data_IF_299947195914
#
_entry.id   IF_299947195914
#
_cell.length_a   1.000
_cell.length_b   1.000
_cell.length_c   1.000
_cell.angle_alpha   90.00
_cell.angle_beta   90.00
_cell.angle_gamma   90.00
#
_symmetry.space_group_name_H-M   'P 1'
#
loop_
_entity.id
_entity.type
_entity.pdbx_description
1 polymer ?
#
# COMPACT_ATOMS: atom_id res chain seq x y z
N UNK A 1 38.32 -22.92 -5.08
CA UNK A 1 37.30 -21.52 -4.80
C UNK A 1 36.13 -21.42 -6.48
N UNK A 2 36.48 -21.57 -7.24
CA UNK A 2 35.32 -21.28 -8.58
C UNK A 2 34.43 -22.48 -8.51
N UNK A 3 34.93 -23.93 -8.65
CA UNK A 3 34.52 -24.83 -7.90
C UNK A 3 33.41 -25.07 -6.73
N UNK A 4 33.80 -24.08 -5.93
CA UNK A 4 33.42 -24.53 -4.82
C UNK A 4 32.19 -23.13 -4.53
N UNK A 5 32.47 -21.54 -5.08
CA UNK A 5 31.35 -20.68 -5.22
C UNK A 5 30.35 -21.66 -6.53
N UNK A 6 30.53 -22.41 -6.90
CA UNK A 6 29.69 -23.49 -8.15
C UNK A 6 28.52 -24.17 -7.10
N UNK A 7 29.56 -25.00 -6.68
CA UNK A 7 28.96 -25.38 -5.24
C UNK A 7 27.94 -25.16 -4.60
N UNK A 8 27.95 -24.10 -4.13
CA UNK A 8 27.17 -23.41 -3.36
C UNK A 8 26.20 -22.35 -4.13
N UNK A 9 26.07 -22.53 -5.40
CA UNK A 9 25.35 -21.87 -6.09
C UNK A 9 24.34 -22.93 -6.50
N UNK A 10 24.72 -24.15 -7.05
CA UNK A 10 23.73 -25.35 -7.02
C UNK A 10 23.13 -25.97 -6.03
N UNK A 11 23.64 -25.73 -5.01
CA UNK A 11 23.16 -25.89 -3.31
C UNK A 11 21.74 -25.63 -3.33
N UNK A 12 21.40 -23.89 -3.40
CA UNK A 12 20.83 -23.06 -3.34
C UNK A 12 19.59 -22.32 -3.90
N UNK A 13 20.08 -22.48 -5.20
CA UNK A 13 18.93 -21.72 -5.65
C UNK A 13 18.54 -22.74 -7.12
N UNK A 14 17.67 -23.58 -7.32
CA UNK A 14 16.36 -23.95 -8.34
C UNK A 14 15.12 -22.47 -8.52
N UNK A 15 16.11 -21.42 -9.57
CA UNK A 15 14.94 -20.89 -9.66
C UNK A 15 15.48 -20.00 -10.74
N UNK A 16 15.03 -18.94 -10.65
CA UNK A 16 15.63 -17.48 -11.91
C UNK A 16 17.11 -16.89 -11.38
N UNK A 17 18.14 -17.04 -10.57
CA UNK A 17 19.22 -16.65 -10.75
C UNK A 17 20.17 -17.80 -10.86
N UNK A 18 19.76 -18.79 -11.63
CA UNK A 18 20.57 -19.89 -12.14
C UNK A 18 21.48 -19.15 -13.41
N UNK A 19 21.01 -18.01 -14.20
CA UNK A 19 21.65 -17.45 -15.19
C UNK A 19 22.80 -15.84 -14.82
N UNK A 20 22.22 -15.99 -13.18
CA UNK A 20 23.45 -14.57 -12.62
C UNK A 20 25.01 -15.24 -12.57
N UNK A 21 25.42 -14.16 -13.23
CA UNK A 21 27.48 -14.62 -13.79
C UNK A 21 27.80 -13.21 -12.98
N UNK A 22 28.69 -13.39 -11.83
CA UNK A 22 29.33 -12.35 -11.30
C UNK A 22 30.15 -11.47 -12.31
N UNK A 23 29.88 -10.02 -12.75
CA UNK A 23 30.95 -9.47 -13.27
C UNK A 23 31.52 -9.66 -12.78
N UNK A 24 33.04 -9.20 -13.69
CA UNK A 24 34.64 -8.76 -13.27
C UNK A 24 34.62 -7.88 -11.93
N UNK A 25 33.63 -6.90 -11.91
CA UNK A 25 33.76 -5.79 -11.26
C UNK A 25 32.94 -6.54 -9.97
N UNK A 26 31.89 -6.59 -9.38
CA UNK A 26 31.66 -7.32 -8.16
C UNK A 26 32.41 -8.83 -8.04
N UNK A 27 32.95 -8.92 -8.37
CA UNK A 27 34.74 -10.08 -7.97
C UNK A 27 35.36 -9.07 -7.75
N UNK A 28 35.99 -8.00 -8.35
CA UNK A 28 36.91 -7.26 -6.90
C UNK A 28 36.31 -6.70 -6.29
N UNK A 29 34.88 -6.29 -6.18
CA UNK A 29 34.53 -5.53 -4.78
C UNK A 29 34.13 -6.71 -3.94
N UNK A 30 34.12 -7.89 -3.93
CA UNK A 30 33.98 -8.79 -3.06
C UNK A 30 35.52 -9.05 -2.54
N UNK A 31 35.89 -9.01 -3.16
CA UNK A 31 37.46 -9.74 -3.01
C UNK A 31 38.39 -8.12 -2.07
N UNK A 32 38.15 -6.50 -2.54
CA UNK A 32 38.66 -5.73 -1.70
C UNK A 32 38.01 -5.60 -0.43
N UNK A 33 36.34 -6.01 -0.32
CA UNK A 33 36.10 -6.42 1.42
C UNK A 33 36.51 -7.61 2.19
N UNK A 34 37.16 -8.71 1.26
CA UNK A 34 37.60 -9.58 2.17
C UNK A 34 38.88 -9.12 2.78
N UNK A 35 39.71 -8.73 1.39
CA UNK A 35 40.93 -7.94 2.03
C UNK A 35 41.19 -7.22 3.04
N UNK A 36 40.00 -5.94 3.20
CA UNK A 36 39.81 -4.67 4.20
C UNK A 36 39.99 -5.91 5.61
N UNK A 37 38.84 -7.13 5.38
CA UNK A 37 38.53 -7.61 6.94
C UNK A 37 39.20 -8.54 7.46
N UNK A 38 40.66 -9.20 6.95
CA UNK A 38 41.70 -9.68 7.26
C UNK A 38 42.94 -8.71 7.34
N UNK A 39 42.60 -7.13 7.27
CA UNK A 39 43.71 -6.87 7.87
C UNK A 39 43.37 -5.92 8.64
N UNK A 40 42.08 -5.37 9.23
CA UNK A 40 41.43 -5.54 10.00
C UNK A 40 42.14 -6.69 11.27
N UNK A 41 41.77 -8.05 11.44
CA UNK A 41 42.02 -8.46 12.52
C UNK A 41 43.47 -9.05 12.61
N UNK A 42 44.43 -8.63 11.31
CA UNK A 42 46.17 -8.69 11.79
C UNK A 42 46.41 -7.33 12.75
N UNK A 43 45.77 -5.93 12.68
CA UNK A 43 45.91 -5.35 13.51
C UNK A 43 45.46 -5.37 15.34
N UNK A 44 44.21 -6.18 15.47
CA UNK A 44 43.91 -6.44 16.61
C UNK A 44 44.62 -7.20 17.54
N UNK A 45 45.73 -7.89 16.39
CA UNK A 45 46.55 -9.23 17.34
C UNK A 45 48.27 -8.50 17.76
N UNK A 46 48.65 -7.29 17.90
CA UNK A 46 49.65 -6.70 18.28
C UNK A 46 50.54 -5.91 19.09
N UNK A 47 48.43 -5.35 19.93
CA UNK A 47 48.96 -5.06 21.33
C UNK A 47 48.42 -6.31 22.43
N UNK A 48 49.31 -7.01 22.56
CA UNK A 48 49.24 -8.27 23.97
C UNK A 48 49.92 -8.95 24.04
N UNK A 49 51.18 -8.49 24.72
CA UNK A 49 52.28 -9.04 24.98
C UNK A 49 52.69 -9.11 26.41
N UNK A 50 52.13 -10.69 27.10
CA UNK A 50 52.66 -10.66 28.94
C UNK A 50 51.83 -12.36 29.08
N UNK A 51 52.61 -13.06 28.84
CA UNK A 51 52.71 -14.04 29.99
C UNK A 51 51.34 -14.95 30.20
N UNK A 52 51.08 -15.99 29.98
CA UNK A 52 51.11 -17.39 30.49
C UNK A 52 50.56 -18.84 30.17
N UNK A 53 51.88 -19.03 29.76
CA UNK A 53 51.58 -20.83 28.99
C UNK A 53 50.19 -21.32 29.85
N UNK A 54 49.14 -22.38 29.16
CA UNK A 54 48.50 -23.61 29.45
C UNK A 54 48.74 -24.14 28.51
N UNK A 55 48.81 -25.44 28.97
CA UNK A 55 48.78 -26.80 28.07
C UNK A 55 47.87 -26.98 27.12
N UNK A 56 47.26 -27.39 25.62
CA UNK A 56 46.68 -27.22 24.73
C UNK A 56 46.24 -28.82 24.79
N UNK A 57 45.86 -29.83 26.01
CA UNK A 57 45.32 -30.93 25.70
C UNK A 57 44.14 -31.32 26.86
N UNK A 58 43.08 -30.42 27.05
CA UNK A 58 41.62 -30.82 27.54
C UNK A 58 40.22 -30.18 26.72
N UNK A 59 40.39 -29.63 25.83
CA UNK A 59 39.81 -28.89 24.93
C UNK A 59 39.39 -29.56 23.94
N UNK A 60 39.89 -31.04 23.54
CA UNK A 60 39.35 -31.60 22.63
C UNK A 60 38.05 -32.80 23.16
N UNK A 61 38.10 -32.84 24.24
CA UNK A 61 37.20 -34.27 24.78
C UNK A 61 35.77 -33.46 25.10
N UNK A 62 35.94 -32.40 25.56
CA UNK A 62 34.98 -31.88 26.56
C UNK A 62 33.52 -30.94 25.23
N UNK A 63 34.03 -30.92 23.93
CA UNK A 63 33.53 -30.37 22.28
C UNK A 63 32.96 -31.77 21.33
N UNK A 64 33.52 -32.89 22.16
CA UNK A 64 32.74 -34.01 21.65
C UNK A 64 31.69 -34.55 22.26
N UNK A 65 31.90 -34.13 23.91
CA UNK A 65 30.66 -34.70 25.07
C UNK A 65 29.96 -33.21 24.76
N UNK A 66 29.39 -32.33 24.28
CA UNK A 66 28.80 -31.39 24.55
C UNK A 66 28.03 -31.74 23.13
N UNK A 67 28.39 -32.01 21.81
CA UNK A 67 28.07 -31.96 20.80
C UNK A 67 26.87 -33.41 20.87
N UNK A 68 27.70 -34.49 20.90
CA UNK A 68 26.38 -35.70 21.26
C UNK A 68 25.48 -35.36 22.36
N UNK A 69 25.53 -34.74 23.40
CA UNK A 69 24.04 -34.71 24.52
C UNK A 69 23.07 -33.72 24.02
N UNK A 70 23.26 -32.69 23.45
CA UNK A 70 22.47 -31.35 22.59
C UNK A 70 21.89 -31.77 21.48
N UNK A 71 22.60 -32.85 20.48
CA UNK A 71 21.99 -33.99 19.84
C UNK A 71 20.50 -34.34 20.10
N UNK A 72 20.93 -35.09 20.91
CA UNK A 72 20.01 -35.92 21.50
C UNK A 72 18.74 -35.20 22.34
N UNK A 73 19.04 -33.55 23.19
CA UNK A 73 17.63 -33.14 23.52
C UNK A 73 17.36 -32.46 22.54
N UNK A 74 17.43 -31.90 21.38
CA UNK A 74 17.00 -31.32 20.35
C UNK A 74 16.08 -32.17 19.70
N UNK A 75 16.42 -33.13 19.42
CA UNK A 75 15.51 -34.16 18.00
C UNK A 75 14.69 -34.94 19.26
N UNK A 76 14.56 -35.01 20.35
CA UNK A 76 13.53 -35.40 21.27
C UNK A 76 12.94 -33.89 21.79
N UNK A 77 13.30 -32.82 21.38
CA UNK A 77 11.66 -31.28 21.50
C UNK A 77 11.18 -30.99 19.92
N UNK A 78 11.87 -32.11 18.88
CA UNK A 78 11.34 -31.94 17.53
C UNK A 78 10.15 -32.76 17.26
N UNK A 79 9.81 -34.01 17.89
CA UNK A 79 8.82 -35.08 17.70
C UNK A 79 7.54 -34.23 18.27
N UNK A 80 7.49 -33.64 19.47
CA UNK A 80 6.43 -33.18 20.29
C UNK A 80 5.94 -31.56 19.64
N UNK A 81 6.92 -31.13 18.66
CA UNK A 81 6.37 -29.82 18.38
C UNK A 81 6.12 -29.54 16.72
N UNK A 82 5.81 -30.84 15.84
CA UNK A 82 4.82 -31.20 14.89
C UNK A 82 3.61 -30.27 14.89
N UNK A 83 3.72 -29.10 15.61
CA UNK A 83 2.16 -27.93 15.40
C UNK A 83 2.64 -28.18 13.89
N UNK A 84 1.69 -28.47 13.18
CA UNK A 84 1.26 -28.16 11.55
C UNK A 84 1.47 -26.90 11.49
N UNK A 85 3.16 -26.64 11.06
CA UNK A 85 3.64 -25.00 10.52
C UNK A 85 2.10 -24.58 9.91
N UNK A 86 1.47 -23.87 10.25
CA UNK A 86 0.11 -23.23 9.79
C UNK A 86 0.70 -22.34 8.53
N UNK A 87 0.17 -23.42 7.52
CA UNK A 87 1.04 -22.99 6.15
C UNK A 87 -0.16 -21.83 5.75
N UNK A 88 1.01 -20.33 5.80
CA UNK A 88 0.30 -19.14 5.48
C UNK A 88 -0.20 -19.21 4.14
N UNK A 89 -1.57 -18.38 3.94
CA UNK A 89 -2.13 -18.26 2.93
C UNK A 89 -1.30 -17.87 2.17
N UNK A 90 -1.87 -18.31 0.17
CA UNK A 90 -1.22 -17.92 -0.53
C UNK A 90 -2.20 -16.94 -1.49
N UNK A 91 -1.74 -15.76 -1.41
CA UNK A 91 -2.77 -14.75 -1.89
C UNK A 91 -2.51 -14.88 -3.63
N UNK A 92 -3.04 -15.38 -4.08
CA UNK A 92 -3.10 -15.97 -5.77
C UNK A 92 -3.16 -14.38 -6.53
N UNK A 93 -2.62 -14.17 -7.98
CA UNK A 93 -2.83 -13.18 -8.62
C UNK A 93 -4.27 -13.53 -9.21
N UNK A 94 -5.12 -12.74 -9.69
CA UNK A 94 -6.60 -13.08 -10.10
C UNK A 94 -6.01 -13.70 -11.93
N UNK A 95 -6.22 -14.75 -12.25
CA UNK A 95 -5.82 -15.33 -13.41
C UNK A 95 -6.78 -14.35 -14.55
N UNK A 96 -8.00 -13.55 -14.22
CA UNK A 96 -8.39 -12.64 -15.30
C UNK A 96 -8.62 -11.37 -14.35
N UNK A 97 -8.31 -10.30 -15.26
CA UNK A 97 -7.62 -8.97 -15.22
C UNK A 97 -8.42 -8.25 -16.23
N UNK A 98 -10.18 -7.67 -16.47
CA UNK A 98 -10.16 -6.61 -17.09
C UNK A 98 -8.84 -5.97 -18.04
N UNK A 99 -9.01 -5.75 -19.52
CA UNK A 99 -8.79 -4.40 -20.23
C UNK A 99 -8.51 -3.13 -19.60
N UNK A 100 -6.97 -2.87 -19.73
CA UNK A 100 -7.18 -1.50 -19.18
C UNK A 100 -6.72 -1.55 -17.60
N UNK A 101 -6.79 -2.63 -16.66
CA UNK A 101 -6.76 -2.60 -15.59
C UNK A 101 -4.70 -3.38 -15.60
N UNK A 102 -4.36 -2.62 -14.46
CA UNK A 102 -2.83 -2.72 -14.53
C UNK A 102 -2.47 -3.11 -12.61
N UNK A 103 -1.94 -4.04 -12.42
CA UNK A 103 -1.20 -4.57 -10.82
C UNK A 103 -0.67 -3.19 -10.79
N UNK A 104 -1.11 -2.31 -9.71
CA UNK A 104 0.07 -1.05 -8.88
C UNK A 104 0.75 -1.64 -8.16
N UNK A 105 0.13 -2.50 -6.90
CA UNK A 105 0.35 -2.84 -5.37
C UNK A 105 0.45 -4.30 -5.10
N UNK A 106 1.54 -4.45 -3.96
CA UNK A 106 1.02 -5.32 -3.01
C UNK A 106 1.22 -5.03 -1.90
N UNK A 107 0.03 -5.29 -1.19
CA UNK A 107 0.27 -4.66 0.25
C UNK A 107 0.10 -5.76 0.98
N UNK A 108 0.89 -6.11 2.30
CA UNK A 108 0.89 -7.44 3.31
C UNK A 108 1.18 -6.30 4.80
N UNK A 109 -0.12 -6.14 5.70
CA UNK A 109 -0.13 -5.72 7.15
C UNK A 109 -0.64 -6.80 8.21
N UNK A 110 0.00 -7.65 8.53
CA UNK A 110 -0.29 -8.57 10.13
C UNK A 110 -0.86 -9.45 9.12
N UNK A 111 -2.17 -9.57 9.10
CA UNK A 111 -3.09 -10.93 8.61
C UNK A 111 -3.93 -10.45 7.51
N UNK A 112 -3.88 -9.09 7.15
CA UNK A 112 -4.31 -8.31 5.97
C UNK A 112 -3.19 -8.36 4.35
N UNK A 113 -3.53 -9.04 3.48
CA UNK A 113 -3.07 -9.58 1.92
C UNK A 113 -3.79 -8.93 1.28
N UNK A 114 -3.12 -7.99 0.46
CA UNK A 114 -4.39 -7.49 -0.54
C UNK A 114 -3.25 -7.09 -2.09
N UNK A 115 -3.83 -7.16 -3.44
CA UNK A 115 -3.49 -6.92 -4.75
C UNK A 115 -4.17 -5.60 -5.46
N UNK A 116 -4.03 -4.75 -5.52
CA UNK A 116 -4.70 -3.89 -6.36
C UNK A 116 -4.42 -3.53 -7.53
N UNK A 117 -5.45 -3.47 -8.58
CA UNK A 117 -5.56 -2.90 -9.76
C UNK A 117 -6.19 -1.58 -10.11
N UNK A 118 -5.73 -0.80 -11.18
CA UNK A 118 -5.99 0.50 -11.37
C UNK A 118 -6.24 0.67 -12.70
N UNK A 119 -7.12 0.77 -13.26
CA UNK A 119 -7.56 1.26 -14.80
C UNK A 119 -6.84 2.26 -15.28
N UNK A 120 -5.97 2.25 -16.76
CA UNK A 120 -4.44 2.60 -17.22
C UNK A 120 -5.40 4.14 -17.63
N UNK A 121 -7.23 4.22 -18.50
CA UNK A 121 -7.29 5.61 -18.64
C UNK A 121 -7.76 5.88 -17.65
N UNK A 122 -8.55 5.32 -16.24
CA UNK A 122 -9.20 6.17 -15.41
C UNK A 122 -8.38 5.53 -13.64
N UNK A 123 -7.25 7.01 -13.43
CA UNK A 123 -6.82 6.02 -12.52
C UNK A 123 -7.97 5.97 -11.30
N UNK A 124 -8.94 6.63 -10.76
CA UNK A 124 -9.79 6.34 -10.01
C UNK A 124 -10.58 4.84 -10.24
N UNK A 125 -10.84 4.13 -10.64
CA UNK A 125 -11.26 2.81 -11.33
C UNK A 125 -10.34 2.15 -10.95
N UNK A 126 -10.63 1.38 -10.11
CA UNK A 126 -10.20 0.23 -8.71
C UNK A 126 -10.29 -0.77 -8.91
N UNK A 127 -9.90 -1.87 -8.96
CA UNK A 127 -10.60 -3.41 -7.90
C UNK A 127 -9.41 -3.54 -7.07
N UNK A 128 -10.06 -4.79 -6.31
CA UNK A 128 -9.01 -4.82 -5.31
C UNK A 128 -9.06 -6.65 -5.12
N UNK A 129 -8.37 -7.14 -4.69
CA UNK A 129 -8.59 -8.88 -4.23
C UNK A 129 -7.71 -9.02 -2.91
N UNK A 130 -8.35 -8.98 -1.56
CA UNK A 130 -7.94 -9.08 -0.29
C UNK A 130 -8.07 -10.48 0.27
N UNK A 131 -7.23 -10.70 1.11
CA UNK A 131 -7.38 -12.14 2.21
C UNK A 131 -6.92 -11.14 3.30
N UNK A 132 -8.20 -11.92 4.49
CA UNK A 132 -8.19 -10.86 6.07
C UNK A 132 -9.04 -11.72 6.73
N UNK A 133 -8.47 -11.71 8.17
CA UNK A 133 -8.98 -12.73 9.52
C UNK A 133 -10.29 -12.24 9.83
N UNK A 134 -10.43 -11.11 9.73
CA UNK A 134 -11.47 -10.15 10.46
C UNK A 134 -12.24 -9.21 9.61
N UNK A 135 -13.11 -8.74 9.31
CA UNK A 135 -14.68 -8.64 8.66
C UNK A 135 -14.52 -6.58 9.49
N UNK A 136 -14.85 -5.51 8.49
CA UNK A 136 -14.68 -4.70 8.95
C UNK A 136 -16.73 -5.00 9.20
N UNK A 137 -16.75 -3.80 10.78
CA UNK A 137 -18.40 -3.94 11.10
C UNK A 137 -19.47 -3.36 10.11
N UNK A 138 -19.09 -2.60 9.11
CA UNK A 138 -19.45 -2.15 7.54
C UNK A 138 -20.40 -3.28 6.69
N UNK A 139 -19.49 -4.30 6.75
CA UNK A 139 -19.54 -4.62 5.85
C UNK A 139 -20.87 -6.27 5.54
N UNK A 140 -21.91 -5.92 6.77
CA UNK A 140 -22.32 -6.96 7.13
C UNK A 140 -23.96 -7.27 6.06
N UNK A 141 -24.68 -6.52 5.39
CA UNK A 141 -25.37 -6.50 4.36
C UNK A 141 -25.22 -6.36 3.24
N UNK A 142 -25.18 -7.93 2.72
CA UNK A 142 -25.67 -7.99 1.24
C UNK A 142 -26.06 -9.23 1.02
N UNK A 143 -26.66 -9.43 -0.74
CA UNK A 143 -27.68 -10.54 -0.98
C UNK A 143 -26.51 -12.12 -1.09
N UNK A 144 -26.94 -12.78 -0.49
CA UNK A 144 -26.62 -14.34 -0.67
C UNK A 144 -25.95 -14.61 -2.10
N UNK A 145 -24.92 -15.25 -1.96
CA UNK A 145 -24.43 -15.70 -3.48
C UNK A 145 -23.68 -16.84 -3.25
N UNK A 146 -24.20 -17.63 -4.30
CA UNK A 146 -23.76 -19.36 -4.45
C UNK A 146 -22.38 -19.53 -5.07
N UNK A 147 -21.14 -19.67 -4.61
CA UNK A 147 -19.76 -19.14 -5.31
C UNK A 147 -19.13 -20.28 -6.37
N UNK A 148 -19.62 -21.90 -5.65
CA UNK A 148 -19.07 -22.75 -5.63
C UNK A 148 -19.63 -24.43 -5.23
N UNK A 149 -19.50 -25.25 -5.15
CA UNK A 149 -20.09 -26.41 -4.52
C UNK A 149 -19.98 -26.63 -2.75
N UNK A 150 -20.40 -26.18 -1.99
CA UNK A 150 -20.23 -25.80 -0.92
C UNK A 150 -19.55 -24.21 -0.64
N UNK A 151 -19.28 -23.81 -1.18
CA UNK A 151 -18.63 -22.74 -1.07
C UNK A 151 -20.04 -21.10 -1.30
N UNK A 152 -20.29 -21.14 -0.29
CA UNK A 152 -21.14 -19.50 0.47
C UNK A 152 -20.29 -18.51 -0.10
N UNK A 153 -21.05 -17.21 -0.48
CA UNK A 153 -20.68 -16.33 -0.28
C UNK A 153 -21.67 -15.21 -0.21
N UNK A 154 -21.57 -13.82 -0.19
CA UNK A 154 -22.15 -12.37 -0.09
C UNK A 154 -21.66 -11.08 -1.39
N UNK A 155 -22.79 -11.04 -2.24
CA UNK A 155 -22.01 -9.88 -2.69
C UNK A 155 -23.18 -8.78 -1.73
N UNK A 156 -22.40 -7.95 -2.38
CA UNK A 156 -22.89 -6.21 -1.41
C UNK A 156 -22.86 -5.12 -3.22
N UNK A 157 -23.86 -4.47 -3.00
CA UNK A 157 -24.11 -3.31 -3.97
C UNK A 157 -24.08 -1.82 -3.25
N UNK A 158 -22.75 -1.29 -3.07
CA UNK A 158 -23.14 -0.42 -2.46
C UNK A 158 -22.91 1.17 -3.23
N UNK A 159 -23.23 1.93 -2.46
CA UNK A 159 -23.15 3.27 -2.94
C UNK A 159 -22.54 3.85 -3.70
N UNK A 160 -22.02 4.87 -4.80
CA UNK A 160 -21.13 5.74 -5.50
C UNK A 160 -20.14 4.47 -6.23
N UNK A 161 -20.96 3.51 -6.85
CA UNK A 161 -20.10 2.37 -7.70
C UNK A 161 -19.19 1.31 -6.93
N UNK A 162 -18.93 1.58 -5.56
CA UNK A 162 -18.45 0.43 -4.58
C UNK A 162 -19.24 -0.94 -4.97
N UNK A 163 -18.33 -1.87 -5.20
CA UNK A 163 -19.29 -3.19 -5.05
C UNK A 163 -18.41 -4.07 -4.68
N UNK A 164 -18.42 -5.22 -3.59
CA UNK A 164 -17.65 -6.55 -3.48
C UNK A 164 -18.41 -8.04 -3.50
N UNK A 165 -17.79 -8.75 -3.49
CA UNK A 165 -17.99 -10.23 -3.40
C UNK A 165 -17.32 -10.69 -2.16
N UNK A 166 -17.64 -11.21 -0.96
CA UNK A 166 -17.07 -12.63 0.11
C UNK A 166 -16.87 -13.58 0.08
N UNK A 167 -16.20 -14.11 0.22
CA UNK A 167 -16.33 -15.67 1.02
C UNK A 167 -15.49 -15.99 1.73
N UNK A 168 -15.45 -17.04 2.77
CA UNK A 168 -14.63 -17.33 3.41
C UNK A 168 -14.16 -18.98 3.05
N UNK A 169 -12.75 -18.94 3.12
CA UNK A 169 -11.72 -19.98 2.49
C UNK A 169 -10.55 -19.88 3.25
N UNK A 170 -10.02 -21.35 3.27
CA UNK A 170 -8.61 -21.09 3.85
C UNK A 170 -8.57 -20.76 5.48
N UNK A 171 -9.45 -20.36 5.69
CA UNK A 171 -9.79 -19.58 7.49
C UNK A 171 -9.32 -18.08 7.43
N UNK A 172 -9.31 -17.13 5.90
CA UNK A 172 -9.45 -15.94 6.07
C UNK A 172 -10.81 -15.98 4.98
N UNK A 173 -11.23 -14.55 5.16
CA UNK A 173 -11.97 -13.70 4.35
C UNK A 173 -11.59 -13.09 3.06
N UNK A 174 -12.10 -13.63 2.00
CA UNK A 174 -11.82 -13.45 0.77
C UNK A 174 -12.25 -12.52 -0.03
N UNK A 175 -11.56 -11.13 0.08
CA UNK A 175 -12.35 -10.44 -0.39
C UNK A 175 -12.10 -9.49 -2.26
N UNK A 176 -13.07 -9.21 -3.14
CA UNK A 176 -12.96 -8.80 -4.17
C UNK A 176 -13.74 -7.51 -4.35
N UNK A 177 -12.80 -6.54 -4.48
CA UNK A 177 -13.64 -5.36 -4.08
C UNK A 177 -13.40 -4.18 -5.59
N UNK A 178 -14.80 -3.78 -5.94
CA UNK A 178 -14.35 -2.67 -7.04
C UNK A 178 -14.64 -1.27 -6.51
N UNK A 179 -14.17 0.09 -7.02
CA UNK A 179 -14.64 1.27 -7.18
C UNK A 179 -14.57 1.62 -8.48
N UNK A 180 -15.95 2.62 -8.82
CA UNK A 180 -15.90 3.77 -9.91
C UNK A 180 -16.59 2.42 -10.56
N UNK A 181 -16.17 2.64 -11.90
CA UNK A 181 -17.05 2.48 -13.42
C UNK A 181 -16.92 0.84 -13.99
N UNK A 182 -16.35 0.41 -13.22
CA UNK A 182 -15.63 -1.54 -13.23
C UNK A 182 -17.41 -1.64 -13.33
N UNK A 183 -17.58 -2.59 -14.59
CA UNK A 183 -18.73 -3.05 -14.38
C UNK A 183 -18.92 -4.73 -13.82
N UNK A 184 -20.21 -4.69 -13.06
CA UNK A 184 -20.58 -5.98 -12.46
C UNK A 184 -20.25 -7.34 -12.98
N UNK A 185 -20.43 -7.52 -14.08
CA UNK A 185 -19.87 -8.80 -14.81
C UNK A 185 -18.52 -8.92 -14.54
N UNK A 186 -17.52 -7.79 -15.17
CA UNK A 186 -16.36 -8.05 -15.12
C UNK A 186 -15.90 -8.34 -13.30
N UNK A 187 -16.60 -7.90 -12.37
CA UNK A 187 -16.20 -8.33 -10.91
C UNK A 187 -16.61 -9.86 -10.92
N UNK A 188 -17.76 -10.44 -11.28
CA UNK A 188 -18.17 -11.64 -11.04
C UNK A 188 -16.69 -12.48 -12.06
N UNK A 189 -16.59 -12.04 -13.38
CA UNK A 189 -15.68 -12.76 -13.85
C UNK A 189 -13.99 -12.61 -13.16
N UNK A 190 -13.73 -12.12 -12.15
CA UNK A 190 -12.69 -11.71 -11.43
C UNK A 190 -12.51 -12.50 -10.13
N UNK A 191 -13.55 -12.72 -9.13
CA UNK A 191 -14.37 -13.73 -8.14
C UNK A 191 -14.27 -15.23 -9.09
N UNK A 192 -14.82 -15.77 -9.99
CA UNK A 192 -14.93 -16.91 -10.79
C UNK A 192 -13.22 -17.08 -11.22
N UNK A 193 -12.44 -16.44 -11.91
CA UNK A 193 -11.01 -16.92 -12.23
C UNK A 193 -10.11 -17.04 -10.97
N UNK A 194 -10.55 -16.28 -10.09
CA UNK A 194 -9.80 -16.84 -8.35
C UNK A 194 -10.30 -18.12 -7.81
N UNK A 195 -11.50 -18.28 -8.24
CA UNK A 195 -12.10 -20.04 -7.90
C UNK A 195 -11.59 -20.88 -8.36
N UNK A 196 -11.64 -20.73 -9.61
CA UNK A 196 -10.99 -21.72 -10.48
C UNK A 196 -9.98 -22.18 -10.39
N UNK A 197 -9.10 -21.02 -10.26
CA UNK A 197 -7.19 -20.83 -9.48
C UNK A 197 -7.23 -21.50 -8.50
N UNK A 198 -8.23 -21.41 -7.31
CA UNK A 198 -7.88 -22.38 -6.20
C UNK A 198 -8.89 -23.41 -6.10
N UNK A 199 -9.00 -23.96 -7.41
CA UNK A 199 -9.60 -25.59 -7.66
C UNK A 199 -10.76 -25.59 -7.58
N UNK A 200 -12.11 -24.64 -7.17
CA UNK A 200 -13.54 -24.47 -6.96
C UNK A 200 -13.76 -24.39 -8.38
N UNK A 201 -15.47 -25.79 -8.45
CA UNK A 201 -16.43 -25.56 -9.62
C UNK A 201 -17.03 -24.05 -9.36
N UNK A 202 -16.64 -23.35 -9.94
CA UNK A 202 -17.44 -22.10 -9.71
C UNK A 202 -18.96 -21.93 -10.72
N UNK A 203 -19.83 -21.54 -9.80
CA UNK A 203 -21.34 -21.10 -10.29
C UNK A 203 -21.55 -19.86 -10.44
N UNK A 204 -20.60 -18.94 -10.61
CA UNK A 204 -21.05 -17.79 -10.92
C UNK A 204 -21.33 -17.25 -12.60
N UNK A 205 -20.73 -18.59 -13.22
CA UNK A 205 -21.28 -18.52 -14.85
C UNK A 205 -23.04 -17.70 -14.56
N UNK A 206 -23.60 -18.22 -14.02
CA UNK A 206 -24.95 -18.15 -14.01
C UNK A 206 -25.72 -16.44 -14.39
N UNK A 207 -24.79 -16.13 -13.64
CA UNK A 207 -24.92 -14.98 -12.62
C UNK A 207 -24.13 -13.76 -14.19
N UNK A 208 -23.09 -14.24 -14.00
CA UNK A 208 -22.78 -13.61 -15.75
C UNK A 208 -23.72 -13.36 -16.48
N UNK A 209 -23.55 -14.64 -17.07
CA UNK A 209 -25.45 -14.47 -18.52
C UNK A 209 -26.13 -13.70 -18.01
N UNK A 210 -26.50 -13.56 -16.27
CA UNK A 210 -27.90 -13.09 -16.43
C UNK A 210 -27.32 -11.32 -16.38
N UNK A 211 -26.31 -10.92 -16.24
CA UNK A 211 -26.11 -8.96 -15.71
C UNK A 211 -25.46 -9.20 -17.43
N UNK A 212 -25.19 -10.00 -18.41
CA UNK A 212 -24.77 -9.63 -19.91
C UNK A 212 -25.84 -9.17 -20.25
N UNK A 213 -27.47 -10.16 -20.22
CA UNK A 213 -28.57 -9.93 -21.03
C UNK A 213 -29.05 -8.45 -20.33
N UNK A 214 -29.05 -7.90 -18.99
CA UNK A 214 -29.49 -7.03 -18.43
C UNK A 214 -28.89 -5.45 -19.23
N UNK A 215 -27.97 -5.36 -19.72
CA UNK A 215 -27.45 -4.03 -19.95
C UNK A 215 -27.68 -4.31 -21.34
N UNK A 216 -27.61 -5.45 -22.33
CA UNK A 216 -28.29 -5.01 -23.67
C UNK A 216 -29.97 -4.68 -23.47
N UNK A 217 -30.61 -4.95 -22.95
CA UNK A 217 -32.14 -4.67 -22.58
C UNK A 217 -32.30 -3.07 -22.53
N UNK A 218 -31.87 -2.51 -21.39
CA UNK A 218 -31.43 -0.94 -21.17
C UNK A 218 -30.76 -0.22 -22.41
N UNK A 219 -29.74 -0.46 -23.50
CA UNK A 219 -29.27 -0.05 -24.40
C UNK A 219 -30.38 0.26 -25.29
N UNK A 220 -31.30 -0.76 -25.88
CA UNK A 220 -32.58 -0.52 -26.63
C UNK A 220 -33.80 0.02 -26.15
N UNK A 221 -34.07 1.23 -25.25
CA UNK A 221 -35.43 1.89 -25.13
C UNK A 221 -35.04 2.57 -25.62
N UNK A 222 -36.16 2.21 -26.73
CA UNK A 222 -36.50 3.32 -27.98
C UNK A 222 -37.26 5.18 -26.82
N UNK A 223 -36.52 5.70 -27.07
CA UNK A 223 -36.83 7.30 -26.87
C UNK A 223 -38.27 7.81 -28.10
N UNK A 224 -38.94 7.19 -27.26
CA UNK A 224 -40.08 7.63 -27.62
C UNK A 224 -41.30 8.05 -26.53
N UNK A 225 -40.94 9.31 -26.22
CA UNK A 225 -41.31 10.18 -25.39
C UNK A 225 -42.73 10.78 -26.59
N UNK A 226 -43.74 10.29 -26.19
CA UNK A 226 -45.36 10.81 -27.04
C UNK A 226 -45.29 12.31 -26.56
N UNK A 227 -44.65 12.99 -27.95
CA UNK A 227 -45.06 14.39 -27.85
C UNK A 227 -46.70 14.74 -27.69
N UNK A 228 -47.27 14.90 -26.92
CA UNK A 228 -48.49 15.23 -26.11
C UNK A 228 -48.13 16.74 -26.52
N UNK A 229 -48.58 17.76 -27.45
CA UNK A 229 -48.31 18.92 -27.44
C UNK A 229 -49.89 19.41 -28.58
N UNK A 230 -50.72 19.18 -28.74
CA UNK A 230 -51.62 19.15 -29.45
C UNK A 230 -52.64 20.51 -29.66
N UNK A 231 -51.63 21.35 -30.58
CA UNK A 231 -52.66 22.43 -31.69
C UNK A 231 -53.50 23.56 -30.77
N UNK A 232 -52.88 24.53 -31.31
CA UNK A 232 -53.59 25.88 -31.05
C UNK A 232 -52.98 27.10 -32.00
N UNK A 233 -52.97 27.01 -33.51
CA UNK A 233 -53.28 28.19 -34.47
C UNK A 233 -54.04 29.53 -34.03
N UNK A 234 -53.68 30.02 -35.15
CA UNK A 234 -52.55 31.04 -35.41
C UNK A 234 -52.87 32.75 -35.23
N UNK A 235 -52.10 33.78 -35.88
CA UNK A 235 -52.01 34.79 -36.35
C UNK A 235 -50.48 35.73 -36.45
N UNK A 236 -49.75 35.56 -37.79
CA UNK A 236 -50.00 36.28 -38.59
C UNK A 236 -48.80 37.02 -38.42
N UNK A 237 -47.41 37.31 -38.88
CA UNK A 237 -46.94 37.99 -40.28
C UNK A 237 -45.31 38.62 -40.23
N UNK A 238 -45.35 38.68 -41.45
CA UNK A 238 -44.00 39.19 -42.02
C UNK A 238 -42.60 38.85 -42.32
N UNK A 239 -42.54 38.31 -43.52
CA UNK A 239 -41.28 38.46 -44.32
C UNK A 239 -40.43 39.02 -43.56
N UNK A 240 -39.03 38.51 -44.32
CA UNK A 240 -37.95 39.22 -45.30
C UNK A 240 -36.85 38.13 -45.79
N UNK A 241 -37.17 38.10 -47.30
CA UNK A 241 -35.89 36.68 -48.08
C UNK A 241 -34.47 38.06 -47.98
N UNK A 242 -33.57 37.33 -48.76
CA UNK A 242 -32.22 36.64 -48.03
C UNK A 242 -30.60 37.52 -48.33
N UNK A 243 -29.78 36.79 -47.98
CA UNK A 243 -28.11 38.00 -48.64
C UNK A 243 -27.54 36.49 -48.61
N UNK A 244 -26.93 35.92 -49.83
CA UNK A 244 -25.90 35.19 -49.93
C UNK A 244 -24.36 35.57 -49.61
N UNK A 245 -23.47 35.10 -48.71
CA UNK A 245 -22.34 34.88 -49.71
C UNK A 245 -20.98 34.07 -49.50
N UNK A 246 -20.54 33.75 -50.55
CA UNK A 246 -19.58 32.38 -50.34
C UNK A 246 -18.44 33.29 -50.22
N UNK A 247 -17.46 32.05 -49.30
CA UNK A 247 -16.14 32.19 -49.87
C UNK A 247 -15.10 33.03 -49.33
N UNK A 248 -13.25 33.00 -48.93
CA UNK A 248 -12.81 31.99 -49.77
C UNK A 248 -12.10 31.32 -48.91
N UNK A 249 -10.61 30.17 -48.98
CA UNK A 249 -9.81 29.40 -47.99
C UNK A 249 -8.12 30.34 -48.07
N UNK A 250 -7.51 30.27 -46.55
CA UNK A 250 -6.84 30.82 -46.22
C UNK A 250 -5.51 29.83 -46.03
N UNK A 251 -4.46 29.65 -47.16
CA UNK A 251 -3.50 28.86 -47.01
C UNK A 251 -2.73 29.17 -45.82
N UNK A 252 -1.46 28.53 -45.52
CA UNK A 252 -0.32 29.03 -44.51
C UNK A 252 0.16 29.84 -43.33
N UNK A 253 0.66 28.92 -42.67
CA UNK A 253 1.90 29.35 -41.94
C UNK A 253 2.30 28.31 -40.67
N UNK A 254 3.12 27.75 -41.12
CA UNK A 254 3.84 26.62 -39.78
C UNK A 254 4.93 27.50 -39.28
N UNK A 255 4.66 27.76 -37.74
CA UNK A 255 5.37 28.52 -36.94
C UNK A 255 5.76 27.67 -35.81
N UNK A 256 6.33 26.99 -35.40
CA UNK A 256 7.05 25.96 -34.44
C UNK A 256 7.34 26.70 -32.76
N UNK A 257 5.77 27.32 -32.59
CA UNK A 257 5.89 27.80 -31.05
C UNK A 257 6.62 26.51 -30.12
N UNK A 258 7.95 27.34 -29.59
CA UNK A 258 8.27 26.27 -28.05
C UNK A 258 6.68 26.99 -27.30
N UNK A 259 5.94 25.86 -26.47
CA UNK A 259 5.74 26.11 -25.40
C UNK A 259 6.50 26.42 -23.91
N UNK A 260 6.56 27.34 -23.57
CA UNK A 260 7.36 27.86 -21.81
C UNK A 260 6.13 27.61 -21.24
N UNK A 261 6.38 27.01 -19.95
CA UNK A 261 5.41 26.44 -19.25
C UNK A 261 4.42 27.89 -18.66
N UNK A 262 3.22 28.38 -18.70
CA UNK A 262 2.84 28.93 -18.32
C UNK A 262 3.45 29.28 -16.68
N UNK A 263 3.88 30.24 -16.27
CA UNK A 263 4.10 30.19 -14.60
C UNK A 263 2.36 30.93 -14.36
N UNK A 264 1.93 29.94 -12.98
CA UNK A 264 0.82 29.73 -12.76
C UNK A 264 0.70 31.57 -11.74
N UNK A 265 -0.32 32.13 -12.30
CA UNK A 265 -0.58 32.90 -11.15
C UNK A 265 -0.54 32.93 -10.05
N UNK A 266 -0.10 33.75 -8.77
CA UNK A 266 -0.77 33.04 -7.69
C UNK A 266 -2.32 33.81 -7.46
N UNK A 267 -3.17 32.94 -7.69
CA UNK A 267 -4.29 33.16 -6.93
C UNK A 267 -4.38 33.67 -5.58
N UNK A 268 -4.53 34.92 -5.40
CA UNK A 268 -5.12 35.98 -3.72
C UNK A 268 -6.00 35.13 -2.87
N UNK A 269 -5.71 33.77 -2.47
CA UNK A 269 -6.26 33.17 -1.93
C UNK A 269 -6.21 33.93 0.02
N UNK A 270 -7.23 34.78 -0.04
CA UNK A 270 -7.23 35.48 0.74
C UNK A 270 -7.66 34.71 2.16
N UNK A 271 -6.94 33.83 2.94
CA UNK A 271 -7.53 33.00 3.70
C UNK A 271 -8.83 34.21 4.61
N UNK A 272 -9.90 33.75 4.79
CA UNK A 272 -10.80 33.57 5.70
C UNK A 272 -10.50 33.45 7.11
N UNK A 273 -9.97 33.97 8.05
CA UNK A 273 -9.98 33.44 9.31
C UNK A 273 -11.05 33.25 10.23
N UNK A 274 -11.67 32.37 10.19
CA UNK A 274 -12.60 31.50 10.46
C UNK A 274 -12.54 31.71 12.44
N UNK A 275 -14.02 31.72 13.17
CA UNK A 275 -13.83 32.89 14.34
C UNK A 275 -13.60 31.18 14.59
N UNK A 276 -12.54 31.41 15.51
CA UNK A 276 -12.27 30.33 16.56
C UNK A 276 -12.98 30.62 17.73
N UNK A 277 -13.59 29.41 17.23
CA UNK A 277 -14.87 28.75 18.75
C UNK A 277 -14.23 28.58 20.30
N UNK A 278 -14.40 29.57 21.37
CA UNK A 278 -13.70 29.27 22.13
C UNK A 278 -13.44 27.65 23.02
N UNK A 279 -12.48 27.15 22.53
CA UNK A 279 -12.33 26.04 23.35
C UNK A 279 -11.98 24.59 22.60
N UNK A 280 -12.00 24.75 21.05
CA UNK A 280 -11.63 23.86 19.91
C UNK A 280 -10.19 23.44 19.53
N UNK A 281 -9.61 22.65 18.96
CA UNK A 281 -8.60 22.82 18.71
C UNK A 281 -7.89 24.21 17.58
N UNK A 282 -7.12 24.62 18.14
CA UNK A 282 -6.58 26.23 16.91
C UNK A 282 -5.52 25.39 15.50
N UNK A 283 -5.31 26.28 14.78
CA UNK A 283 -4.62 25.78 13.40
C UNK A 283 -3.74 25.77 13.72
N UNK A 284 -2.63 26.80 15.41
CA UNK A 284 -1.50 26.85 15.39
C UNK A 284 -1.07 25.24 16.46
N UNK A 285 -2.10 24.34 16.74
CA UNK A 285 -1.98 23.64 17.78
C UNK A 285 -1.85 22.24 16.60
N UNK A 286 -3.05 22.40 16.18
CA UNK A 286 -3.19 21.50 14.75
C UNK A 286 -1.73 21.05 13.76
N UNK A 287 -1.02 22.13 13.49
CA UNK A 287 0.07 22.44 13.09
C UNK A 287 0.97 21.91 14.01
N UNK A 288 1.02 22.08 15.01
CA UNK A 288 2.05 21.85 15.99
C UNK A 288 2.08 20.62 16.42
N UNK A 289 1.15 19.92 16.27
CA UNK A 289 1.19 18.75 16.06
C UNK A 289 2.07 17.36 15.11
N UNK A 290 1.63 18.30 13.97
CA UNK A 290 2.19 17.53 12.75
C UNK A 290 4.00 17.88 12.55
N UNK A 291 4.36 18.99 12.97
CA UNK A 291 5.48 19.55 13.19
C UNK A 291 6.81 18.78 14.18
N UNK A 292 5.82 18.49 15.56
CA UNK A 292 6.38 17.76 16.01
C UNK A 292 6.53 16.23 15.80
N UNK A 293 5.85 15.57 15.36
CA UNK A 293 5.45 14.27 14.38
C UNK A 293 7.03 14.34 13.67
N UNK A 294 6.58 15.06 12.93
CA UNK A 294 8.26 14.58 11.55
C UNK A 294 9.58 15.76 12.89
N UNK A 295 9.77 16.15 13.50
CA UNK A 295 10.86 16.36 14.10
C UNK A 295 11.49 15.49 15.15
N UNK A 296 10.45 14.81 16.07
CA UNK A 296 10.41 13.76 16.63
C UNK A 296 11.48 12.64 15.92
N UNK A 297 10.16 12.50 14.73
CA UNK A 297 10.61 10.75 13.48
C UNK A 297 11.83 11.68 13.36
N UNK A 298 12.36 13.01 12.32
CA UNK A 298 13.83 13.33 12.53
C UNK A 298 14.96 13.10 13.49
N UNK A 299 14.52 13.07 15.13
CA UNK A 299 15.43 13.13 15.70
C UNK A 299 15.80 11.59 16.26
N UNK A 300 14.87 10.74 15.95
CA UNK A 300 15.21 9.14 16.33
C UNK A 300 15.74 8.65 14.64
N UNK A 301 15.47 9.27 13.69
CA UNK A 301 16.58 8.52 12.82
C UNK A 301 17.70 9.05 13.02
N UNK A 302 18.41 9.78 13.41
CA UNK A 302 19.48 10.64 13.56
C UNK A 302 20.35 9.48 14.68
N UNK A 303 19.52 8.70 15.53
CA UNK A 303 19.97 8.11 16.21
C UNK A 303 20.69 6.66 15.63
N UNK A 304 20.45 6.29 14.42
CA UNK A 304 20.51 4.57 14.07
C UNK A 304 21.97 4.87 13.63
N UNK A 305 22.81 3.87 14.02
CA UNK A 305 24.46 4.24 13.95
C UNK A 305 24.37 3.76 12.26
N UNK A 306 25.69 3.40 11.54
CA UNK A 306 26.62 3.18 10.37
C UNK A 306 25.80 1.61 10.24
N UNK A 307 24.67 0.61 10.68
CA UNK A 307 24.82 -0.42 10.38
C UNK A 307 23.19 -0.42 10.61
N UNK A 308 22.65 0.79 10.63
CA UNK A 308 21.13 1.16 10.26
C UNK A 308 20.22 0.61 12.38
N UNK A 309 21.49 -0.14 12.86
CA UNK A 309 20.84 -0.17 14.01
C UNK A 309 20.67 0.81 15.27
N UNK A 310 19.54 0.87 15.59
CA UNK A 310 18.97 1.80 16.97
C UNK A 310 19.98 1.14 18.21
N UNK A 311 20.52 2.14 19.00
CA UNK A 311 21.29 2.05 19.84
C UNK A 311 20.61 1.60 21.37
N UNK A 312 19.56 2.14 21.41
CA UNK A 312 18.54 2.24 22.53
C UNK A 312 17.62 1.21 22.50
N UNK A 313 16.42 1.64 21.32
CA UNK A 313 15.58 0.55 20.84
C UNK A 313 16.05 -0.94 20.71
N UNK A 314 14.68 -1.82 21.01
CA UNK A 314 15.27 -3.38 20.52
C UNK A 314 13.88 -3.87 20.15
N UNK A 315 12.95 -2.99 20.45
CA UNK A 315 11.81 -3.56 19.50
C UNK A 315 11.07 -2.30 19.12
N UNK A 316 9.92 -2.36 17.77
CA UNK A 316 8.84 -1.83 17.09
C UNK A 316 8.32 -0.96 18.21
N UNK A 317 8.16 -1.76 19.12
CA UNK A 317 7.16 -1.02 20.34
C UNK A 317 7.76 -0.50 21.33
N UNK A 318 8.55 -0.49 21.82
CA UNK A 318 9.90 1.02 22.44
C UNK A 318 9.95 2.16 21.06
N UNK A 319 9.83 1.89 20.31
CA UNK A 319 10.04 2.71 18.83
C UNK A 319 8.75 3.66 18.51
N UNK A 320 7.57 3.26 18.77
CA UNK A 320 6.35 3.75 18.71
C UNK A 320 6.04 4.22 20.30
N UNK A 321 6.37 3.76 20.96
CA UNK A 321 6.00 4.74 22.53
C UNK A 321 6.65 6.23 22.69
N UNK A 322 7.63 6.07 21.93
CA UNK A 322 8.07 7.60 22.23
C UNK A 322 7.20 8.71 21.24
N UNK A 323 5.98 8.27 20.62
CA UNK A 323 5.23 8.96 19.61
C UNK A 323 3.90 9.55 20.28
N UNK A 324 3.47 8.28 21.49
CA UNK A 324 2.78 8.78 22.19
C UNK A 324 1.81 10.02 22.66
N UNK A 325 2.67 11.06 23.02
CA UNK A 325 2.23 12.52 23.05
C UNK A 325 1.83 12.88 22.01
N UNK A 326 1.96 12.55 20.70
CA UNK A 326 1.28 13.34 19.40
C UNK A 326 0.60 12.74 18.82
N UNK A 327 0.59 11.12 18.55
CA UNK A 327 -0.09 10.36 18.43
C UNK A 327 -0.60 9.12 18.91
N UNK A 328 -1.96 8.38 18.48
CA UNK A 328 -1.91 6.54 18.98
C UNK A 328 -0.24 5.74 18.34
N UNK A 329 -0.61 5.28 19.37
CA UNK A 329 0.43 3.81 19.18
C UNK A 329 -0.16 3.13 17.65
N UNK A 330 -1.27 2.79 17.48
CA UNK A 330 -1.73 2.45 16.25
C UNK A 330 -1.64 2.76 14.82
N UNK A 331 -1.86 4.59 15.39
CA UNK A 331 -1.10 5.28 13.73
C UNK A 331 0.20 5.21 13.69
N UNK A 332 1.07 5.53 14.98
CA UNK A 332 2.75 5.28 14.83
C UNK A 332 3.37 3.98 14.08
N UNK A 333 2.33 2.97 14.44
CA UNK A 333 2.76 1.54 13.77
C UNK A 333 2.44 1.63 12.17
N UNK A 334 1.19 2.35 11.93
CA UNK A 334 0.86 2.64 10.25
C UNK A 334 1.94 3.57 9.90
N UNK A 335 2.09 4.35 10.64
CA UNK A 335 2.85 5.24 9.79
C UNK A 335 4.44 5.30 9.69
N UNK A 336 4.57 4.52 10.33
CA UNK A 336 6.41 3.74 10.93
C UNK A 336 7.08 2.52 10.84
N UNK A 337 5.66 1.71 10.74
CA UNK A 337 6.18 0.06 10.79
C UNK A 337 7.10 -0.86 9.17
N UNK A 338 6.77 0.20 8.47
CA UNK A 338 7.42 -0.34 7.52
C UNK A 338 9.12 0.18 7.18
N UNK A 339 9.28 1.08 8.09
CA UNK A 339 10.72 1.52 8.22
C UNK A 339 11.47 1.00 8.75
N UNK A 340 11.02 0.55 10.04
CA UNK A 340 11.55 -0.17 11.03
C UNK A 340 11.28 -2.04 11.31
N UNK A 341 12.43 -2.72 11.47
CA UNK A 341 12.20 -4.26 11.58
C UNK A 341 13.19 -4.04 12.53
N UNK A 342 12.13 -5.60 13.68
CA UNK A 342 12.70 -5.91 14.84
C UNK A 342 13.40 -7.26 14.23
N UNK A 343 14.77 -6.98 15.00
CA UNK A 343 15.43 -8.37 14.93
C UNK A 343 15.96 -8.84 16.40
N UNK A 344 16.66 -10.43 16.31
CA UNK A 344 16.65 -11.09 17.19
C UNK A 344 17.90 -9.91 18.84
N UNK A 345 18.58 -9.37 17.97
CA UNK A 345 19.76 -8.46 18.18
C UNK A 345 19.62 -6.60 18.28
N UNK A 346 18.25 -6.16 17.84
CA UNK A 346 17.73 -4.93 17.81
C UNK A 346 16.68 -4.34 17.44
N UNK A 347 16.60 -3.52 17.00
CA UNK A 347 15.26 -2.34 16.39
C UNK A 347 16.43 -1.83 14.93
N UNK A 348 15.97 -1.93 13.79
CA UNK A 348 17.09 -1.52 12.40
C UNK A 348 16.23 -1.15 11.67
N UNK A 349 16.70 0.08 11.10
CA UNK A 349 15.92 1.11 9.90
C UNK A 349 15.94 0.40 8.65
N UNK A 350 15.06 -0.09 7.84
CA UNK A 350 14.58 -0.38 6.78
C UNK A 350 15.16 0.92 5.99
N UNK A 351 15.75 0.67 4.71
CA UNK A 351 16.57 1.76 3.87
C UNK A 351 15.47 1.92 2.50
N UNK A 352 14.28 2.23 2.92
CA UNK A 352 13.41 2.90 1.77
C UNK A 352 12.90 4.22 2.01
N UNK A 353 11.50 4.71 1.68
CA UNK A 353 11.33 5.95 1.72
C UNK A 353 10.74 6.13 2.82
N UNK A 354 11.32 7.59 2.96
CA UNK A 354 10.10 8.51 4.39
C UNK A 354 9.12 8.07 4.34
N UNK A 355 8.31 8.52 5.48
CA UNK A 355 6.79 9.08 5.14
C UNK A 355 6.72 10.25 5.09
N UNK A 356 5.56 10.38 4.46
CA UNK A 356 5.33 12.03 3.84
C UNK A 356 4.24 12.64 5.14
N UNK A 357 4.60 14.33 5.47
CA UNK A 357 4.18 14.90 6.49
C UNK A 357 3.77 16.01 5.87
N UNK A 358 2.75 16.78 7.19
CA UNK A 358 2.22 17.73 6.47
C UNK A 358 3.26 18.96 6.61
N UNK A 359 3.08 19.61 5.28
CA UNK A 359 4.27 20.89 5.06
C UNK A 359 3.41 22.17 4.93
N UNK A 360 3.85 22.48 6.52
CA UNK A 360 3.00 23.48 6.95
C UNK A 360 3.43 25.19 6.34
N UNK A 361 4.49 24.78 5.77
CA UNK A 361 4.61 26.20 4.52
C UNK A 361 3.49 25.96 3.43
N UNK A 362 2.80 25.47 3.03
CA UNK A 362 1.95 25.22 2.31
C UNK A 362 0.61 25.26 3.18
N UNK A 363 -0.32 25.74 2.02
CA UNK A 363 -2.00 26.13 2.72
C UNK A 363 -2.60 24.89 3.28
N UNK A 364 -3.33 24.10 3.64
CA UNK A 364 -4.14 23.77 4.13
C UNK A 364 -5.49 23.68 4.87
N UNK A 365 -6.43 22.86 4.16
CA UNK A 365 -8.10 22.94 5.40
C UNK A 365 -7.87 22.08 6.58
N UNK A 366 -8.35 22.97 7.92
CA UNK A 366 -8.51 22.25 8.86
C UNK A 366 -10.16 22.47 9.10
N UNK A 367 -10.75 21.10 9.35
CA UNK A 367 -12.34 21.07 9.22
C UNK A 367 -12.62 20.37 10.56
N UNK A 368 -13.02 21.16 11.47
CA UNK A 368 -13.98 20.15 12.60
C UNK A 368 -14.98 19.27 12.29
N UNK A 369 -15.00 18.09 11.84
CA UNK A 369 -15.73 17.11 12.00
C UNK A 369 -17.03 16.43 13.41
N UNK A 370 -16.36 17.34 14.67
CA UNK A 370 -16.89 17.12 15.55
C UNK A 370 -16.65 17.85 16.81
N UNK A 371 -17.44 17.71 17.84
CA UNK A 371 -16.97 18.65 19.46
C UNK A 371 -15.69 18.03 19.75
N UNK A 372 -15.25 16.52 19.36
CA UNK A 372 -13.69 16.25 19.57
C UNK A 372 -12.95 15.38 18.77
N UNK A 373 -13.29 16.22 17.48
CA UNK A 373 -12.63 15.63 16.28
C UNK A 373 -11.92 16.63 14.69
N UNK A 374 -11.34 16.86 14.07
CA UNK A 374 -11.21 17.67 13.41
C UNK A 374 -10.22 17.05 12.21
N UNK A 375 -10.25 17.31 10.73
CA UNK A 375 -9.32 16.64 9.87
C UNK A 375 -8.63 17.66 9.26
N UNK A 376 -7.39 17.57 8.87
CA UNK A 376 -6.52 18.56 8.15
C UNK A 376 -6.28 17.47 7.25
N UNK A 377 -6.53 18.45 5.98
CA UNK A 377 -6.70 17.78 4.47
C UNK A 377 -5.41 18.80 3.84
N UNK A 378 -4.45 18.48 3.13
CA UNK A 378 -3.70 19.01 2.51
C UNK A 378 -3.44 18.25 0.92
N UNK A 379 -3.13 19.06 0.06
CA UNK A 379 -2.91 18.70 -1.47
C UNK A 379 -1.42 18.57 -1.81
N UNK A 380 -0.86 17.60 -1.80
CA UNK A 380 0.97 17.50 -2.17
C UNK A 380 1.27 17.03 -3.80
N UNK A 381 2.06 17.62 -4.19
CA UNK A 381 2.56 17.40 -5.68
C UNK A 381 3.98 17.21 -5.59
N UNK A 382 4.33 15.97 -6.16
CA UNK A 382 6.00 15.62 -5.77
C UNK A 382 6.30 14.60 -7.22
N UNK A 383 7.39 14.50 -7.65
CA UNK A 383 8.38 14.13 -8.71
C UNK A 383 7.63 12.21 -7.85
N UNK A 384 8.02 12.08 -7.16
CA UNK A 384 8.13 10.15 -6.70
C UNK A 384 6.75 10.25 -6.44
N UNK A 385 5.66 10.77 -5.98
CA UNK A 385 4.45 10.49 -5.54
C UNK A 385 3.33 11.18 -6.77
N UNK A 386 3.48 11.77 -7.50
CA UNK A 386 2.46 12.28 -8.17
C UNK A 386 1.69 13.83 -7.09
N UNK A 387 0.70 13.75 -7.62
CA UNK A 387 -0.74 14.25 -6.89
C UNK A 387 -1.18 13.95 -6.09
N UNK A 388 -0.66 13.59 -4.65
CA UNK A 388 -1.87 13.26 -4.10
C UNK A 388 -2.46 14.23 -2.39
N UNK A 389 -3.39 13.66 -2.01
CA UNK A 389 -4.18 14.40 -0.95
C UNK A 389 -3.55 13.58 0.01
N UNK A 390 -3.71 14.55 1.57
CA UNK A 390 -3.07 13.82 2.85
C UNK A 390 -4.45 14.30 3.62
N UNK A 391 -4.70 13.09 4.72
CA UNK A 391 -5.99 13.34 5.34
C UNK A 391 -5.16 13.17 6.66
N UNK A 392 -5.75 14.27 7.60
CA UNK A 392 -5.23 14.10 9.40
C UNK A 392 -5.90 13.56 10.11
N UNK A 393 -5.91 12.88 10.96
CA UNK A 393 -7.56 12.93 11.66
C UNK A 393 -6.93 13.37 12.94
N UNK A 394 -7.36 14.31 13.53
CA UNK A 394 -6.88 14.97 15.22
C UNK A 394 -8.24 14.80 16.27
N UNK A 395 -8.49 13.82 17.09
CA UNK A 395 -9.08 13.14 18.34
C UNK A 395 -8.70 13.74 19.54
N UNK A 396 -9.36 14.11 20.50
CA UNK A 396 -9.43 14.98 21.92
C UNK A 396 -9.54 13.36 22.55
N UNK A 397 -8.01 12.76 22.77
CA UNK A 397 -8.06 11.52 23.94
C UNK A 397 -7.50 11.95 25.10
N UNK A 398 -8.14 11.36 26.60
CA UNK A 398 -8.28 11.39 27.80
C UNK A 398 -7.84 13.35 27.84
N UNK A 399 -8.44 13.98 27.08
CA UNK A 399 -8.62 15.99 27.08
C UNK A 399 -7.26 16.30 26.47
N UNK A 400 -6.69 15.61 26.02
CA UNK A 400 -5.68 15.91 24.85
C UNK A 400 -5.65 15.81 23.35
N UNK A 401 -5.39 16.74 22.45
CA UNK A 401 -5.33 16.55 21.27
C UNK A 401 -4.16 15.45 20.65
N UNK A 402 -4.84 14.69 20.00
CA UNK A 402 -3.77 13.72 19.36
C UNK A 402 -3.76 13.64 17.71
N UNK A 403 -2.72 13.26 17.24
CA UNK A 403 -3.20 12.56 15.76
C UNK A 403 -3.85 11.35 16.12
N UNK A 404 -5.00 10.50 15.60
CA UNK A 404 -5.58 9.00 15.35
C UNK A 404 -5.87 8.62 13.95
N UNK A 405 -5.78 9.43 13.18
CA UNK A 405 -5.40 8.39 11.84
C UNK A 405 -4.70 9.15 10.72
N UNK A 406 -4.29 8.86 9.90
CA UNK A 406 -3.59 9.03 8.36
C UNK A 406 -3.98 8.44 7.68
N UNK A 407 -4.46 9.47 6.47
CA UNK A 407 -4.55 8.82 4.63
C UNK A 407 -3.92 9.53 3.71
N UNK A 408 -3.76 8.91 2.92
CA UNK A 408 -3.53 9.39 1.48
C UNK A 408 -4.03 9.08 0.08
N UNK A 409 -4.53 9.93 0.02
CA UNK A 409 -5.50 9.45 -1.36
C UNK A 409 -4.88 10.10 -2.63
N UNK A 410 -4.85 9.41 -3.98
CA UNK A 410 -4.04 9.40 -5.71
C UNK A 410 -5.06 9.93 -6.03
#
# INVERSE_FOLDING_TARGET
MEKELEEVKDQKHSGKLAEFRFTPDMKANVMRTIRQKETRTAQRHSRKKAGKWVPVMLTAVFLAASSAGVYSLVNQQEEDQQQTAEKKPELITPPYIPENYVFKHMHTVGELYEHIFTNSANEQNTFSYQMRKELSDDQQAGSDLMLADNLAGTYYHGEDGQSYIIWEAEGFYQVVEKQGDLKEEELFKIADSILEAKGYNSLLLENIEDTEKQEDTEAEAPDNQPDQNENKEPEENTEQDPEQNNLPPTEETEEEQEEQPEANEPEDHQQEEEPVEQGGLSRAEASGLSASSMTLFDQQLKKFDANLKHPTFKTEEEFYTEFSSIMTKQLAKKRFGYIVEEKADGLYLVATEGPIFLDTSQPYELKQTSPSEYKITQKHKSDLHGVLTIVITISKVENKWIMTDFEHQY
#
